data_IF_940664374311
#
_entry.id   IF_940664374311
#
_cell.length_a   1.000
_cell.length_b   1.000
_cell.length_c   1.000
_cell.angle_alpha   90.00
_cell.angle_beta   90.00
_cell.angle_gamma   90.00
#
_symmetry.space_group_name_H-M   'P 1'
#
loop_
_entity.id
_entity.type
_entity.pdbx_description
1 polymer ?
#
# COMPACT_ATOMS: atom_id res chain seq x y z
N UNK A 1 -24.68 5.88 3.23
CA UNK A 1 -24.92 7.31 2.24
C UNK A 1 -23.79 7.27 1.19
N UNK A 2 -23.94 7.19 -0.30
CA UNK A 2 -22.64 7.24 -1.31
C UNK A 2 -22.71 8.73 -1.27
N UNK A 3 -21.75 9.09 -1.50
CA UNK A 3 -21.50 10.73 -1.28
C UNK A 3 -21.64 11.38 -3.24
N UNK A 4 -22.33 12.39 -3.71
CA UNK A 4 -22.23 11.91 -5.01
C UNK A 4 -20.76 12.70 -5.59
N UNK A 5 -20.61 12.01 -6.62
CA UNK A 5 -19.01 12.21 -7.54
C UNK A 5 -18.81 13.53 -7.90
N UNK A 6 -17.43 13.63 -7.19
CA UNK A 6 -17.17 15.11 -7.23
C UNK A 6 -16.86 15.51 -8.52
N UNK A 7 -17.10 14.88 -9.31
CA UNK A 7 -16.84 15.41 -11.05
C UNK A 7 -17.61 15.05 -12.14
N UNK A 8 -17.74 15.54 -12.97
CA UNK A 8 -19.12 15.17 -13.93
C UNK A 8 -18.09 14.15 -15.09
N UNK A 9 -16.48 13.90 -14.75
CA UNK A 9 -15.64 12.64 -15.52
C UNK A 9 -15.59 12.00 -14.50
N UNK A 10 -16.26 11.78 -13.57
CA UNK A 10 -16.34 10.35 -12.34
C UNK A 10 -16.28 9.29 -13.07
N UNK A 11 -15.91 8.41 -13.58
CA UNK A 11 -15.71 7.31 -14.49
C UNK A 11 -16.84 5.92 -13.72
N UNK A 12 -17.59 5.15 -15.08
CA UNK A 12 -18.77 4.29 -14.20
C UNK A 12 -17.90 3.40 -13.20
N UNK A 13 -18.77 3.09 -12.15
CA UNK A 13 -18.53 1.90 -10.96
C UNK A 13 -17.54 0.78 -11.48
N UNK A 14 -17.42 -0.07 -12.58
CA UNK A 14 -16.90 -1.29 -12.71
C UNK A 14 -15.30 -0.61 -12.82
N UNK A 15 -15.08 0.65 -14.03
CA UNK A 15 -13.83 1.36 -13.83
C UNK A 15 -13.46 1.85 -12.92
N UNK A 16 -14.18 2.36 -11.65
CA UNK A 16 -13.24 2.65 -10.33
C UNK A 16 -13.30 1.47 -10.13
N UNK A 17 -13.70 0.09 -9.74
CA UNK A 17 -13.42 -0.61 -9.27
C UNK A 17 -12.22 -1.34 -9.68
N UNK A 18 -11.95 -1.59 -11.11
CA UNK A 18 -10.95 -1.56 -11.89
C UNK A 18 -9.99 -1.21 -11.16
N UNK A 19 -9.76 0.44 -11.96
CA UNK A 19 -8.88 1.20 -11.22
C UNK A 19 -8.01 1.23 -9.50
N UNK A 20 -9.01 1.22 -9.13
CA UNK A 20 -8.38 1.32 -7.50
C UNK A 20 -7.96 -0.51 -7.38
N UNK A 21 -7.82 -1.60 -7.41
CA UNK A 21 -7.52 -2.79 -7.67
C UNK A 21 -6.18 -2.50 -8.40
N UNK A 22 -6.23 -1.61 -9.39
CA UNK A 22 -4.94 -0.88 -10.45
C UNK A 22 -3.61 -0.80 -9.59
N UNK A 23 -4.51 0.58 -8.96
CA UNK A 23 -3.49 1.51 -7.89
C UNK A 23 -3.45 0.82 -7.01
N UNK A 24 -3.85 -0.20 -6.18
CA UNK A 24 -3.69 -1.19 -4.81
C UNK A 24 -2.52 -1.75 -5.25
N UNK A 25 -2.57 -2.30 -6.22
CA UNK A 25 -1.30 -3.84 -6.83
C UNK A 25 -0.30 -3.01 -7.23
N UNK A 26 -0.28 -1.45 -7.60
CA UNK A 26 0.89 -0.62 -8.28
C UNK A 26 1.71 -0.20 -7.32
N UNK A 27 0.86 0.08 -6.24
CA UNK A 27 1.59 0.88 -5.14
C UNK A 27 1.82 -0.20 -4.00
N UNK A 28 1.74 -1.34 -3.89
CA UNK A 28 1.61 -2.37 -3.02
C UNK A 28 2.88 -2.37 -2.11
N UNK A 29 3.94 -2.22 -2.41
CA UNK A 29 5.29 -2.37 -1.88
C UNK A 29 5.40 -0.64 -0.96
N UNK A 30 4.72 0.24 -1.91
CA UNK A 30 5.07 1.52 -1.26
C UNK A 30 4.23 0.93 0.07
N UNK A 31 2.91 0.71 0.09
CA UNK A 31 2.32 0.98 1.20
C UNK A 31 2.51 -0.48 2.01
N UNK A 32 3.12 -1.56 1.79
CA UNK A 32 3.66 -2.66 3.14
C UNK A 32 4.56 -1.96 3.47
N UNK A 33 5.80 -0.96 3.15
CA UNK A 33 6.37 -0.30 3.55
C UNK A 33 6.54 0.80 4.32
N UNK A 34 5.36 1.72 3.94
CA UNK A 34 4.63 2.55 4.91
C UNK A 34 3.55 2.33 6.12
N UNK A 35 3.11 1.23 5.45
CA UNK A 35 2.22 0.29 7.11
C UNK A 35 3.53 -0.15 7.80
N UNK A 36 4.74 -0.91 7.93
CA UNK A 36 5.69 -1.87 8.61
C UNK A 36 6.27 -0.33 9.48
N UNK A 37 6.69 0.39 9.11
CA UNK A 37 7.12 1.82 9.60
C UNK A 37 6.00 2.30 11.23
N UNK A 38 4.66 2.22 10.12
CA UNK A 38 3.54 2.37 11.04
C UNK A 38 3.53 1.71 12.11
N UNK A 39 3.58 0.49 11.36
CA UNK A 39 3.72 -0.87 12.89
C UNK A 39 4.94 -0.24 13.85
N UNK A 40 5.71 -0.62 13.34
CA UNK A 40 7.13 0.08 14.54
C UNK A 40 6.62 1.34 15.53
N UNK A 41 5.65 2.21 15.20
CA UNK A 41 5.49 3.62 15.78
C UNK A 41 4.27 2.75 16.67
N UNK A 42 3.62 2.01 16.46
CA UNK A 42 2.75 0.96 17.29
C UNK A 42 3.23 0.28 18.41
N UNK A 43 4.33 0.13 18.83
CA UNK A 43 5.12 -0.69 19.58
C UNK A 43 5.75 -2.24 18.60
N UNK A 44 5.42 -2.04 17.84
CA UNK A 44 5.86 -3.29 16.32
C UNK A 44 5.31 -4.30 16.09
N UNK A 45 5.00 -5.10 15.11
CA UNK A 45 4.20 -6.17 15.02
C UNK A 45 3.84 -7.27 16.28
N UNK A 46 4.96 -7.48 17.25
CA UNK A 46 4.50 -8.45 18.61
C UNK A 46 3.33 -7.67 19.47
N UNK A 47 3.46 -6.58 19.21
CA UNK A 47 2.29 -5.79 20.41
C UNK A 47 1.45 -5.48 19.77
N UNK A 48 0.95 -5.17 18.64
CA UNK A 48 0.09 -4.88 17.61
C UNK A 48 -1.38 -5.47 17.81
N UNK A 49 -2.45 -4.91 18.16
CA UNK A 49 -3.53 -5.43 18.25
C UNK A 49 -4.59 -5.69 16.74
N UNK A 50 -4.19 -6.65 16.14
CA UNK A 50 -4.48 -7.11 14.71
C UNK A 50 -6.27 -7.46 14.69
N UNK A 51 -6.87 -7.73 16.00
CA UNK A 51 -8.19 -7.94 15.86
C UNK A 51 -8.86 -6.69 16.37
N UNK A 52 -8.31 -5.61 16.47
CA UNK A 52 -9.34 -4.29 17.07
C UNK A 52 -8.67 -2.97 15.71
N UNK A 53 -7.28 -3.23 15.30
CA UNK A 53 -6.65 -1.96 14.80
C UNK A 53 -6.14 -2.35 13.24
N UNK A 54 -6.50 -1.48 12.91
CA UNK A 54 -6.45 -0.92 11.08
C UNK A 54 -5.99 -0.02 10.69
N UNK A 55 -5.51 0.39 9.59
CA UNK A 55 -4.85 1.67 8.75
C UNK A 55 -6.49 1.73 8.25
N UNK A 56 -6.42 3.08 7.95
CA UNK A 56 -7.63 3.60 7.29
C UNK A 56 -6.86 5.10 5.98
N UNK A 57 -6.88 4.44 4.22
CA UNK A 57 -6.76 5.35 3.68
C UNK A 57 -7.62 6.28 2.94
N UNK A 58 -7.54 7.46 3.09
CA UNK A 58 -8.45 8.31 2.22
C UNK A 58 -8.08 8.51 1.37
N UNK A 59 -9.05 8.16 -0.21
CA UNK A 59 -8.88 8.13 -1.71
C UNK A 59 -9.21 9.26 -2.60
N UNK A 60 -8.77 10.03 -3.02
CA UNK A 60 -9.29 10.76 -4.27
C UNK A 60 -9.47 10.86 -5.44
N UNK A 61 -10.32 10.22 -6.46
CA UNK A 61 -10.15 10.24 -8.11
C UNK A 61 -8.92 11.30 -8.32
N UNK A 62 -8.46 11.01 -9.68
CA UNK A 62 -8.06 11.53 -10.42
C UNK A 62 -8.48 12.16 -12.19
N UNK A 63 -9.25 12.93 -12.59
CA UNK A 63 -9.92 12.79 -13.51
C UNK A 63 -8.65 12.97 -14.60
N UNK A 64 -7.60 13.29 -14.22
CA UNK A 64 -6.74 13.74 -15.28
C UNK A 64 -5.30 12.44 -15.37
N UNK A 65 -5.98 11.45 -14.58
CA UNK A 65 -5.29 10.18 -14.64
C UNK A 65 -4.88 9.69 -16.17
N UNK A 66 -5.45 9.45 -17.12
CA UNK A 66 -5.59 9.43 -18.55
C UNK A 66 -5.65 7.51 -18.43
N UNK A 67 -6.18 7.13 -17.47
CA UNK A 67 -6.14 5.69 -17.07
C UNK A 67 -4.91 4.82 -16.09
N UNK A 68 -3.77 6.00 -16.08
CA UNK A 68 -2.91 5.27 -15.42
C UNK A 68 -3.00 5.07 -14.00
N UNK A 69 -2.55 3.56 -13.54
CA UNK A 69 -3.33 3.34 -12.33
C UNK A 69 -2.33 3.85 -11.28
N UNK A 70 -0.85 4.36 -11.49
CA UNK A 70 -0.01 4.80 -10.38
C UNK A 70 -0.47 6.28 -10.72
N UNK A 71 -1.32 6.89 -10.95
CA UNK A 71 -1.34 7.88 -10.23
C UNK A 71 -2.96 8.90 -10.16
N UNK A 72 -3.90 7.24 -10.74
CA UNK A 72 -5.72 7.12 -10.60
C UNK A 72 -6.06 7.84 -9.30
N UNK A 73 -5.57 7.80 -8.50
CA UNK A 73 -6.05 8.72 -7.01
C UNK A 73 -4.93 9.13 -6.39
N UNK A 74 -5.10 10.24 -5.56
CA UNK A 74 -4.56 10.89 -4.84
C UNK A 74 -4.88 10.60 -3.15
N UNK A 75 -3.78 10.15 -2.65
CA UNK A 75 -3.83 9.76 -1.16
C UNK A 75 -3.95 11.22 0.05
N UNK A 76 -5.58 11.39 0.25
CA UNK A 76 -5.53 12.36 1.36
C UNK A 76 -5.48 12.29 2.65
N UNK A 77 -4.99 11.05 3.02
CA UNK A 77 -4.58 10.93 4.23
C UNK A 77 -4.34 9.29 4.93
N UNK A 78 -3.68 8.82 5.69
CA UNK A 78 -3.50 7.43 5.93
C UNK A 78 -3.29 7.57 7.61
N UNK A 79 -4.19 7.05 8.16
CA UNK A 79 -4.54 7.54 9.75
C UNK A 79 -4.50 5.76 10.55
N UNK A 80 -4.55 6.06 11.81
CA UNK A 80 -4.91 4.38 12.64
C UNK A 80 -6.31 5.01 13.26
N UNK A 81 -7.12 3.96 13.20
CA UNK A 81 -8.11 3.83 13.27
C UNK A 81 -8.91 2.12 14.24
N UNK A 82 -9.87 1.87 14.52
CA UNK A 82 -10.39 0.98 15.41
C UNK A 82 -11.39 0.41 14.24
N UNK A 83 -11.67 -1.12 14.42
CA UNK A 83 -12.66 -2.11 13.67
C UNK A 83 -13.99 -1.57 14.20
N UNK A 84 -14.26 -1.48 15.65
CA UNK A 84 -15.53 -0.46 16.03
C UNK A 84 -15.70 1.05 15.75
N UNK A 85 -14.56 2.32 15.34
CA UNK A 85 -14.71 3.15 14.45
C UNK A 85 -15.54 3.10 13.41
N UNK A 86 -14.60 1.98 12.62
CA UNK A 86 -15.32 2.16 11.49
C UNK A 86 -16.48 1.68 10.79
N UNK A 87 -16.63 0.43 11.87
CA UNK A 87 -18.03 -0.22 11.83
C UNK A 87 -19.17 0.64 12.20
N UNK A 88 -18.79 1.38 13.19
CA UNK A 88 -19.98 2.46 13.81
C UNK A 88 -20.10 3.74 12.59
N UNK A 89 -19.55 3.70 11.40
CA UNK A 89 -19.83 4.93 10.53
C UNK A 89 -19.96 3.94 9.57
N UNK A 90 -19.59 2.66 8.90
CA UNK A 90 -19.86 2.31 7.64
C UNK A 90 -20.82 0.90 7.48
N UNK A 91 -21.16 0.83 8.63
CA UNK A 91 -21.78 -0.47 8.66
C UNK A 91 -21.18 -1.73 9.25
N UNK A 92 -21.16 -2.88 9.70
CA UNK A 92 -20.77 -4.36 9.45
C UNK A 92 -19.61 -4.65 8.49
N UNK A 93 -18.69 -5.47 8.89
CA UNK A 93 -18.15 -5.87 7.52
C UNK A 93 -18.81 -6.85 6.61
N UNK A 94 -18.90 -7.16 5.36
CA UNK A 94 -19.67 -7.80 4.29
C UNK A 94 -18.94 -9.33 4.93
N UNK A 95 -20.00 -10.30 4.86
CA UNK A 95 -19.87 -11.65 5.47
C UNK A 95 -18.68 -12.30 4.49
N UNK A 96 -18.61 -11.89 3.00
CA UNK A 96 -17.94 -12.23 2.16
C UNK A 96 -16.25 -11.86 2.37
N UNK A 97 -16.34 -10.50 2.46
CA UNK A 97 -15.08 -10.41 3.05
C UNK A 97 -14.05 -11.25 4.18
N UNK A 98 -15.32 -11.09 5.53
CA UNK A 98 -14.75 -11.78 6.48
C UNK A 98 -14.16 -13.37 6.15
N UNK A 99 -15.01 -13.86 5.07
CA UNK A 99 -14.91 -15.20 4.49
C UNK A 99 -13.22 -15.14 3.93
N UNK A 100 -12.80 -14.28 3.23
CA UNK A 100 -11.68 -13.61 2.65
C UNK A 100 -10.50 -13.77 3.90
N UNK A 101 -10.92 -12.56 4.90
CA UNK A 101 -9.78 -12.32 5.92
C UNK A 101 -9.48 -14.33 6.68
N UNK A 102 -10.29 -14.91 6.92
CA UNK A 102 -10.08 -15.61 7.63
C UNK A 102 -9.13 -16.95 6.87
N UNK A 103 -9.04 -16.76 4.97
CA UNK A 103 -8.90 -17.70 4.45
C UNK A 103 -7.15 -17.17 4.02
N UNK A 104 -6.68 -15.91 4.17
CA UNK A 104 -6.08 -15.21 4.35
C UNK A 104 -5.09 -15.58 5.42
N UNK A 105 -5.45 -15.29 6.75
CA UNK A 105 -4.89 -15.64 7.72
C UNK A 105 -4.46 -17.02 8.27
N UNK A 106 -5.51 -18.25 7.87
CA UNK A 106 -5.13 -19.44 7.72
C UNK A 106 -4.07 -19.98 6.54
N UNK A 107 -3.99 -19.68 5.44
CA UNK A 107 -3.20 -19.96 4.70
C UNK A 107 -1.73 -19.00 5.03
N UNK A 108 -1.74 -17.82 5.78
CA UNK A 108 -0.44 -16.99 6.19
C UNK A 108 0.00 -17.88 7.62
N UNK A 109 -0.75 -18.76 8.47
CA UNK A 109 -0.22 -19.54 9.13
C UNK A 109 0.37 -20.71 8.84
N UNK A 110 -0.48 -21.03 7.81
CA UNK A 110 0.20 -22.60 7.54
C UNK A 110 1.80 -22.18 6.64
N UNK A 111 1.96 -21.73 6.10
CA UNK A 111 3.43 -20.79 4.98
C UNK A 111 4.20 -20.12 5.78
N UNK A 112 4.03 -19.45 6.99
CA UNK A 112 5.06 -19.22 7.11
C UNK A 112 5.21 -18.64 8.89
N UNK A 113 6.23 -19.63 9.84
CA UNK A 113 6.76 -19.57 10.55
C UNK A 113 6.64 -18.34 11.32
N UNK A 114 6.45 -17.62 10.99
CA UNK A 114 7.74 -15.85 11.44
C UNK A 114 5.72 -15.21 11.65
N UNK A 115 4.78 -15.80 10.98
CA UNK A 115 3.06 -15.08 11.06
C UNK A 115 2.67 -13.99 12.81
N UNK A 116 2.27 -13.21 12.62
CA UNK A 116 1.78 -12.31 14.02
C UNK A 116 0.24 -12.01 13.65
N UNK A 117 0.09 -11.72 12.61
CA UNK A 117 -1.51 -11.41 12.50
C UNK A 117 -2.00 -10.73 10.87
N UNK A 118 -3.24 -10.02 10.54
CA UNK A 118 -2.98 -9.56 9.65
C UNK A 118 -3.69 -8.20 9.76
N UNK A 119 -2.58 -7.43 9.14
CA UNK A 119 -3.22 -6.00 9.06
C UNK A 119 -3.97 -5.98 8.05
N UNK A 120 -5.83 -5.17 8.59
CA UNK A 120 -6.25 -4.74 7.69
C UNK A 120 -6.30 -3.49 7.27
N UNK A 121 -6.49 -2.99 5.96
CA UNK A 121 -6.07 -1.74 5.51
C UNK A 121 -7.63 -1.64 4.66
N UNK A 122 -8.34 -0.14 4.91
CA UNK A 122 -9.58 -0.14 3.93
C UNK A 122 -9.02 0.98 3.26
N UNK A 123 -9.03 1.49 1.70
CA UNK A 123 -9.28 1.97 1.17
C UNK A 123 -10.59 2.89 0.53
N UNK A 124 -10.61 3.80 1.10
CA UNK A 124 -11.81 4.87 1.16
C UNK A 124 -11.86 5.94 -0.08
N UNK A 125 -12.42 5.42 -1.35
CA UNK A 125 -12.19 6.27 -1.66
C UNK A 125 -14.10 7.47 -1.96
N UNK A 126 -14.46 8.18 -2.38
CA UNK A 126 -15.76 9.01 -2.20
C UNK A 126 -17.18 8.15 -2.23
N UNK A 127 -17.45 7.37 -3.27
CA UNK A 127 -18.04 6.38 -3.37
C UNK A 127 -18.71 5.06 -2.74
N UNK A 128 -16.99 4.58 -2.80
CA UNK A 128 -17.00 2.69 -2.52
C UNK A 128 -15.49 2.53 -1.39
N UNK A 129 -15.91 1.62 -0.65
CA UNK A 129 -14.78 1.45 0.39
C UNK A 129 -14.22 -0.20 -0.31
N UNK A 130 -12.74 -0.33 -0.58
CA UNK A 130 -12.13 -1.56 -0.12
C UNK A 130 -11.54 -2.23 0.75
N UNK A 131 -11.23 -2.97 0.98
CA UNK A 131 -10.42 -3.97 2.64
C UNK A 131 -9.65 -4.84 1.80
N UNK A 132 -8.45 -4.65 2.39
CA UNK A 132 -7.33 -5.23 1.90
C UNK A 132 -6.58 -6.06 3.16
N UNK A 133 -5.64 -7.32 3.38
CA UNK A 133 -5.46 -7.64 4.18
C UNK A 133 -3.51 -7.94 3.69
N UNK A 134 -2.55 -7.39 4.91
CA UNK A 134 -1.49 -7.75 4.23
C UNK A 134 -0.99 -8.58 5.58
N UNK A 135 -0.78 -9.92 5.25
CA UNK A 135 -0.31 -11.05 6.24
C UNK A 135 1.11 -10.06 6.96
N UNK A 136 0.99 -10.14 8.35
CA UNK A 136 2.48 -9.85 8.85
C UNK A 136 3.20 -10.81 9.45
N UNK A 137 4.29 -10.95 9.40
CA UNK A 137 5.66 -12.04 9.52
C UNK A 137 6.93 -11.34 10.16
N UNK A 138 7.43 -11.77 11.02
CA UNK A 138 8.85 -11.51 10.94
C UNK A 138 9.65 -12.25 9.89
N UNK A 139 10.41 -11.27 9.49
CA UNK A 139 11.39 -11.65 8.23
C UNK A 139 12.52 -12.58 9.12
N UNK A 140 12.73 -13.88 9.09
CA UNK A 140 13.89 -14.56 9.40
C UNK A 140 15.10 -15.17 8.73
N UNK A 141 16.28 -15.44 9.67
CA UNK A 141 17.56 -15.79 9.34
C UNK A 141 18.23 -14.63 8.72
N UNK A 142 19.32 -14.43 8.27
CA UNK A 142 20.11 -13.51 7.12
C UNK A 142 19.71 -11.95 6.50
N UNK A 143 18.28 -12.48 5.71
CA UNK A 143 17.14 -11.58 5.65
C UNK A 143 16.68 -10.79 6.32
N UNK A 144 16.42 -11.29 7.14
CA UNK A 144 15.68 -10.34 8.54
C UNK A 144 16.44 -9.67 9.21
N UNK A 145 17.89 -10.01 9.77
CA UNK A 145 19.26 -9.15 9.64
C UNK A 145 19.31 -8.27 9.42
N UNK A 146 19.20 -8.21 8.19
CA UNK A 146 19.50 -7.03 7.01
C UNK A 146 18.29 -6.07 7.26
N UNK A 147 16.89 -6.64 7.20
CA UNK A 147 15.81 -5.80 7.28
C UNK A 147 16.05 -5.22 8.62
N UNK A 148 16.23 -5.78 9.62
CA UNK A 148 16.02 -4.82 11.25
C UNK A 148 17.07 -4.10 11.15
N UNK A 149 18.48 -3.97 10.42
CA UNK A 149 19.11 -3.35 10.47
C UNK A 149 19.21 -2.13 9.40
N UNK A 150 18.01 -2.12 8.32
CA UNK A 150 17.87 -1.33 7.24
C UNK A 150 16.60 -0.46 8.25
N UNK A 151 15.44 -1.15 8.92
CA UNK A 151 14.38 -0.98 9.62
C UNK A 151 14.92 0.53 10.52
N UNK A 152 16.17 -0.02 11.36
CA UNK A 152 16.62 1.03 12.70
C UNK A 152 17.26 2.75 12.36
N UNK A 153 17.19 2.60 10.09
CA UNK A 153 18.14 3.79 10.08
C UNK A 153 16.97 4.78 9.36
N UNK A 154 15.58 4.03 9.22
CA UNK A 154 14.73 4.62 8.41
C UNK A 154 13.75 6.02 9.98
N UNK A 155 13.88 6.85 9.48
CA UNK A 155 12.62 7.40 10.23
C UNK A 155 11.17 7.39 9.71
N UNK A 156 10.61 6.51 10.61
CA UNK A 156 9.24 5.93 10.54
C UNK A 156 7.91 7.08 10.73
N UNK A 157 8.14 8.32 11.25
CA UNK A 157 7.40 9.18 11.88
C UNK A 157 6.42 9.72 10.16
N UNK A 158 7.53 9.81 9.21
CA UNK A 158 6.70 9.99 7.75
C UNK A 158 6.42 9.13 6.78
N UNK A 159 5.91 7.75 7.81
CA UNK A 159 5.26 6.59 6.67
C UNK A 159 4.28 6.95 5.79
N UNK A 160 3.11 8.48 6.39
CA UNK A 160 2.15 8.75 5.79
C UNK A 160 2.69 9.37 4.49
N UNK A 161 3.33 10.38 4.87
CA UNK A 161 4.06 11.53 3.78
C UNK A 161 4.30 11.05 2.63
N UNK A 162 5.19 9.78 3.06
CA UNK A 162 6.07 9.18 2.10
C UNK A 162 5.48 8.31 0.87
N UNK A 163 4.38 8.18 1.43
CA UNK A 163 3.01 7.38 0.69
C UNK A 163 2.27 8.16 -0.26
N UNK A 164 2.02 9.64 0.12
CA UNK A 164 1.73 10.60 -0.54
C UNK A 164 2.41 10.63 -1.75
N UNK A 165 3.64 11.36 -1.10
CA UNK A 165 4.67 11.46 -2.09
C UNK A 165 4.89 10.67 -3.14
N UNK A 166 4.82 9.11 -2.69
CA UNK A 166 4.69 8.52 -4.49
C UNK A 166 3.71 8.20 -4.95
N UNK A 167 2.88 8.58 -4.27
CA UNK A 167 1.21 8.02 -5.81
C UNK A 167 1.60 9.87 -5.87
N UNK A 168 1.78 10.93 -5.42
CA UNK A 168 1.39 12.02 -5.96
C UNK A 168 2.29 12.75 -7.26
N UNK A 169 4.03 11.88 -7.21
CA UNK A 169 4.66 11.64 -7.88
C UNK A 169 4.68 10.86 -9.35
N UNK A 170 3.54 10.14 -9.05
CA UNK A 170 3.41 9.24 -9.91
C UNK A 170 4.13 7.63 -9.56
N UNK A 171 5.25 7.60 -8.50
CA UNK A 171 6.28 6.60 -8.47
C UNK A 171 5.83 5.50 -7.62
N UNK A 172 6.30 4.06 -8.67
CA UNK A 172 5.98 3.09 -7.86
C UNK A 172 7.55 1.91 -7.77
N UNK A 173 7.65 1.54 -6.63
CA UNK A 173 8.44 0.40 -6.22
C UNK A 173 8.07 -1.14 -6.61
N UNK A 174 8.59 -1.52 -7.47
CA UNK A 174 8.71 -3.20 -7.87
C UNK A 174 9.86 -3.80 -7.96
N UNK A 175 10.23 -5.01 -7.60
CA UNK A 175 11.47 -5.82 -7.78
C UNK A 175 11.69 -6.03 -9.38
N UNK A 176 12.71 -5.41 -9.74
CA UNK A 176 12.65 -5.62 -11.01
C UNK A 176 12.92 -6.67 -11.83
N UNK A 177 13.57 -7.94 -11.12
CA UNK A 177 13.83 -9.45 -11.58
C UNK A 177 13.79 -10.61 -10.22
N UNK A 178 13.31 -11.80 -10.37
CA UNK A 178 13.44 -12.48 -9.08
C UNK A 178 14.89 -12.22 -8.47
N UNK A 179 16.31 -11.90 -8.49
CA UNK A 179 17.56 -12.08 -8.27
C UNK A 179 17.61 -10.89 -7.94
N UNK A 180 17.29 -9.76 -7.95
CA UNK A 180 17.48 -8.61 -6.86
C UNK A 180 16.24 -8.41 -5.71
N UNK A 181 17.42 -8.32 -4.49
CA UNK A 181 16.15 -8.88 -3.38
C UNK A 181 15.81 -7.29 -3.10
N UNK A 182 15.97 -6.27 -3.35
CA UNK A 182 15.72 -4.71 -3.21
C UNK A 182 14.71 -3.79 -4.30
N UNK A 183 13.85 -3.36 -3.44
CA UNK A 183 12.62 -3.20 -4.36
C UNK A 183 13.14 -1.62 -4.97
N UNK A 184 13.01 -1.90 -6.22
CA UNK A 184 13.50 -0.16 -6.87
C UNK A 184 12.46 0.68 -7.20
N UNK A 185 13.03 1.80 -7.31
CA UNK A 185 12.00 2.75 -7.70
C UNK A 185 11.44 3.60 -9.33
N UNK A 186 10.94 3.13 -9.86
CA UNK A 186 9.85 2.90 -11.12
C UNK A 186 9.02 3.95 -11.54
N UNK A 187 8.48 4.15 -12.54
CA UNK A 187 7.04 4.77 -12.69
C UNK A 187 6.59 3.80 -14.29
N UNK A 188 5.44 3.87 -13.77
CA UNK A 188 4.63 3.49 -15.46
C UNK A 188 4.67 4.09 -16.49
N UNK A 189 4.78 3.51 -17.66
CA UNK A 189 5.37 4.14 -19.05
C UNK A 189 4.23 3.47 -19.76
N UNK A 190 3.45 4.26 -20.76
CA UNK A 190 2.61 3.22 -21.84
C UNK A 190 3.31 2.68 -22.93
N UNK A 191 3.24 1.58 -22.98
CA UNK A 191 4.13 0.74 -24.16
C UNK A 191 2.92 -0.54 -25.01
N UNK A 192 2.99 0.27 -26.54
CA UNK A 192 2.12 -0.76 -26.81
C UNK A 192 0.96 -1.03 -26.03
N UNK A 193 -0.45 0.07 -26.01
CA UNK A 193 -1.30 0.27 -25.14
C UNK A 193 -1.33 -1.04 -23.48
N UNK A 194 -0.28 -1.06 -23.15
CA UNK A 194 -0.31 -1.37 -21.69
C UNK A 194 1.10 -0.93 -21.01
N UNK A 195 -0.03 -0.69 -19.64
CA UNK A 195 1.35 -0.03 -18.34
C UNK A 195 2.46 -0.68 -18.42
N UNK A 196 3.47 -0.11 -18.42
CA UNK A 196 4.49 -1.22 -17.85
C UNK A 196 5.74 -0.36 -17.03
N UNK A 197 5.76 -0.94 -15.76
CA UNK A 197 6.62 -0.29 -14.72
C UNK A 197 8.82 -0.35 -15.29
N UNK A 198 9.04 0.69 -15.50
CA UNK A 198 10.03 1.31 -15.43
C UNK A 198 10.68 2.15 -14.63
N UNK A 199 12.31 1.11 -14.45
CA UNK A 199 13.21 1.62 -13.56
C UNK A 199 13.49 3.03 -13.74
N UNK A 200 13.44 4.05 -12.90
CA UNK A 200 14.18 5.41 -13.17
C UNK A 200 15.45 5.21 -13.10
N UNK A 201 16.23 6.12 -13.95
CA UNK A 201 17.53 6.28 -14.06
C UNK A 201 17.79 7.43 -13.05
N UNK A 202 19.62 6.96 -13.05
CA UNK A 202 20.14 7.45 -12.31
C UNK A 202 20.26 9.42 -12.16
N UNK A 203 20.05 9.88 -13.46
CA UNK A 203 19.42 11.28 -13.40
C UNK A 203 18.06 11.60 -12.83
N UNK A 204 17.40 10.78 -13.18
CA UNK A 204 15.75 10.71 -12.76
C UNK A 204 15.30 10.43 -10.93
N UNK A 205 16.55 9.78 -10.71
CA UNK A 205 16.55 9.30 -8.87
C UNK A 205 17.28 10.76 -8.40
N UNK A 206 18.41 10.96 -8.80
CA UNK A 206 18.69 12.51 -8.18
C UNK A 206 17.78 14.06 -8.78
N UNK A 207 16.93 13.86 -9.48
CA UNK A 207 15.82 14.66 -10.05
C UNK A 207 14.86 14.66 -9.05
N UNK A 208 14.51 13.44 -8.35
CA UNK A 208 13.14 13.56 -7.58
C UNK A 208 14.31 12.94 -6.03
N UNK A 209 15.26 13.85 -5.82
CA UNK A 209 16.00 13.88 -4.52
C UNK A 209 16.61 12.68 -3.84
N UNK A 210 16.74 11.30 -4.39
CA UNK A 210 17.00 10.30 -4.19
C UNK A 210 18.69 10.16 -4.83
N UNK A 211 19.46 9.51 -3.95
CA UNK A 211 20.89 9.13 -4.15
C UNK A 211 20.61 8.59 -5.33
N UNK A 212 21.80 8.45 -6.56
CA UNK A 212 21.83 8.04 -7.54
C UNK A 212 22.52 6.53 -7.64
N UNK A 213 22.80 6.31 -6.70
CA UNK A 213 23.05 4.58 -6.63
C UNK A 213 22.05 4.19 -5.42
N UNK A 214 20.84 4.66 -5.61
CA UNK A 214 19.25 4.22 -4.67
C UNK A 214 19.35 2.89 -4.14
N UNK A 215 19.92 1.90 -3.80
CA UNK A 215 20.57 0.53 -3.61
C UNK A 215 18.45 0.13 -3.42
N UNK A 216 17.63 1.00 -3.54
CA UNK A 216 16.31 -0.46 -3.42
C UNK A 216 16.11 0.13 -2.12
N UNK A 217 14.85 -0.71 -1.80
CA UNK A 217 14.14 -0.92 -0.45
C UNK A 217 14.22 -2.23 -0.15
N UNK A 218 14.00 -2.86 0.94
CA UNK A 218 14.42 -4.12 1.19
C UNK A 218 12.99 -4.44 2.13
N UNK A 219 11.91 -5.11 1.14
CA UNK A 219 10.73 -5.49 2.37
C UNK A 219 10.27 -6.67 1.92
#
# INVERSE_FOLDING_TARGET
>A
MADAPSSPDFPPFPIRKRLLTDFIEVHECSFQSAFSSALILEGGIDNFPFDERMIFVMLKYRPDCAENPAVAFSVLGCTWTTISEVTALFGPPDPAGEALDRMVDTNARAKHSGYRGLLRVFFKMEDHMVRESYPQSHLLGPVGDVHRAYIATVDHTQWATRVQQFVRDGLAMRQPNENVLMMQLGRLKMKKGKWVWVQLTREELVQWGYPADFPGLLF
#
